data_IF_715075707758
#
_entry.id   IF_715075707758
#
_cell.length_a   1.000
_cell.length_b   1.000
_cell.length_c   1.000
_cell.angle_alpha   90.00
_cell.angle_beta   90.00
_cell.angle_gamma   90.00
#
_symmetry.space_group_name_H-M   'P 1'
#
loop_
_entity.id
_entity.type
_entity.pdbx_description
1 polymer ?
#
# COMPACT_ATOMS: atom_id res chain seq x y z
N UNK A 1 -32.64 4.94 -2.08
CA UNK A 1 -31.56 4.14 -3.29
C UNK A 1 -31.03 4.06 -2.20
N UNK A 2 -30.76 2.65 -1.92
CA UNK A 2 -30.13 1.67 -1.21
C UNK A 2 -29.85 0.39 -1.91
N UNK A 3 -28.28 0.02 -2.65
CA UNK A 3 -28.32 -0.69 -3.16
C UNK A 3 -26.82 -1.12 -3.99
N UNK A 4 -25.85 -0.09 -3.94
CA UNK A 4 -24.03 -0.30 -3.80
C UNK A 4 -23.50 -1.18 -2.71
N UNK A 5 -24.26 -1.29 -2.12
CA UNK A 5 -23.50 -1.83 -0.44
C UNK A 5 -23.77 -3.63 -0.62
N UNK A 6 -24.46 -4.30 -0.89
CA UNK A 6 -24.87 -5.81 -1.20
C UNK A 6 -24.11 -6.60 -2.51
N UNK A 7 -23.69 -5.72 -3.67
CA UNK A 7 -23.05 -6.39 -4.76
C UNK A 7 -21.29 -6.02 -4.17
N UNK A 8 -21.14 -5.43 -3.61
CA UNK A 8 -19.61 -4.88 -3.53
C UNK A 8 -19.25 -6.12 -2.29
N UNK A 9 -20.21 -6.16 -1.36
CA UNK A 9 -19.79 -7.52 -0.09
C UNK A 9 -19.77 -8.61 -1.47
N UNK A 10 -20.81 -9.13 -1.71
CA UNK A 10 -20.30 -10.36 -2.59
C UNK A 10 -19.35 -10.85 -3.16
N UNK A 11 -19.19 -9.66 -3.74
CA UNK A 11 -17.35 -10.00 -4.50
C UNK A 11 -16.32 -9.80 -3.97
N UNK A 12 -16.30 -9.29 -2.67
CA UNK A 12 -15.15 -9.58 -1.82
C UNK A 12 -15.54 -10.90 -0.97
N UNK A 13 -16.59 -11.46 -0.56
CA UNK A 13 -16.55 -12.74 -0.14
C UNK A 13 -16.38 -13.53 -1.22
N UNK A 14 -16.34 -13.88 -2.18
CA UNK A 14 -15.89 -14.39 -3.24
C UNK A 14 -14.64 -14.40 -3.27
N UNK A 15 -13.85 -13.88 -3.28
CA UNK A 15 -12.37 -13.42 -3.86
C UNK A 15 -11.95 -13.90 -2.20
N UNK A 16 -12.31 -13.71 -1.22
CA UNK A 16 -11.56 -14.51 0.38
C UNK A 16 -11.63 -15.91 -0.09
N UNK A 17 -12.79 -16.25 -0.71
CA UNK A 17 -13.12 -17.82 -0.39
C UNK A 17 -12.02 -18.67 -1.46
N UNK A 18 -11.92 -17.53 -2.54
CA UNK A 18 -10.82 -17.81 -3.69
C UNK A 18 -8.94 -18.20 -3.11
N UNK A 19 -9.01 -17.47 -1.76
CA UNK A 19 -7.79 -17.00 -1.30
C UNK A 19 -7.34 -17.51 0.17
N UNK A 20 -8.33 -18.79 0.44
CA UNK A 20 -8.63 -19.28 1.96
C UNK A 20 -7.51 -20.55 2.38
N UNK A 21 -6.18 -20.17 1.40
CA UNK A 21 -5.06 -20.88 1.38
C UNK A 21 -4.11 -20.31 2.31
N UNK A 22 -3.35 -20.68 3.86
CA UNK A 22 -2.97 -19.84 4.32
C UNK A 22 -0.97 -20.42 3.50
N UNK A 23 -0.78 -20.43 2.41
CA UNK A 23 -0.10 -20.31 1.44
C UNK A 23 1.05 -18.98 2.01
N UNK A 24 2.14 -19.13 2.42
CA UNK A 24 2.59 -17.81 2.41
C UNK A 24 3.89 -17.18 0.82
N UNK A 25 3.62 -18.11 0.29
CA UNK A 25 4.14 -18.18 -1.24
C UNK A 25 3.55 -18.45 -2.25
N UNK A 26 2.78 -17.44 -3.39
CA UNK A 26 2.16 -17.82 -4.43
C UNK A 26 3.55 -18.19 -5.58
N UNK A 27 3.26 -19.08 -6.48
CA UNK A 27 4.16 -19.03 -7.83
C UNK A 27 3.31 -18.09 -8.40
N UNK A 28 4.00 -17.76 -9.74
CA UNK A 28 3.48 -17.17 -10.78
C UNK A 28 2.51 -17.58 -11.10
N UNK A 29 2.18 -18.75 -11.60
CA UNK A 29 0.97 -19.40 -12.34
C UNK A 29 0.06 -19.02 -11.46
N UNK A 30 -0.34 -19.42 -10.33
CA UNK A 30 -1.03 -19.22 -9.33
C UNK A 30 -1.31 -17.53 -9.34
N UNK A 31 -0.58 -16.43 -9.50
CA UNK A 31 -0.94 -15.29 -9.57
C UNK A 31 -1.09 -14.76 -10.91
N UNK A 32 -0.93 -15.63 -12.05
CA UNK A 32 -2.01 -15.32 -13.59
C UNK A 32 -2.78 -15.80 -13.04
N UNK A 33 -2.81 -17.19 -12.96
CA UNK A 33 -4.47 -17.83 -12.86
C UNK A 33 -5.27 -16.83 -11.99
N UNK A 34 -4.89 -16.08 -10.92
CA UNK A 34 -6.42 -15.14 -10.45
C UNK A 34 -7.11 -13.75 -11.39
N UNK A 35 -7.98 -13.97 -10.85
CA UNK A 35 -9.15 -12.74 -11.33
C UNK A 35 -9.10 -11.46 -11.04
N UNK A 36 -8.28 -11.47 -9.82
CA UNK A 36 -7.83 -9.99 -8.68
C UNK A 36 -6.47 -10.03 -9.31
N UNK A 37 -6.23 -8.45 -8.85
CA UNK A 37 -4.66 -8.43 -8.42
C UNK A 37 -3.84 -8.64 -7.38
N UNK A 38 -3.19 -9.30 -6.98
CA UNK A 38 -2.62 -9.82 -5.33
C UNK A 38 -1.69 -8.94 -5.51
N UNK A 39 -1.39 -8.46 -4.05
CA UNK A 39 -0.48 -7.97 -3.68
C UNK A 39 -0.06 -9.06 -2.10
N UNK A 40 1.42 -9.33 -1.38
CA UNK A 40 1.73 -9.84 -0.47
C UNK A 40 2.09 -8.85 0.24
N UNK A 41 1.24 -9.10 1.90
CA UNK A 41 1.68 -7.75 2.99
C UNK A 41 2.06 -8.33 3.92
N UNK A 42 4.12 -7.62 4.60
CA UNK A 42 4.28 -8.71 5.31
C UNK A 42 3.84 -7.04 6.44
N UNK A 43 3.73 -7.77 7.59
CA UNK A 43 3.57 -6.42 9.18
C UNK A 43 4.53 -6.84 9.87
N UNK A 44 5.68 -5.80 10.08
CA UNK A 44 6.55 -6.43 11.14
C UNK A 44 7.74 -7.71 10.73
N UNK A 45 7.63 -8.38 11.90
CA UNK A 45 8.07 -9.88 11.35
C UNK A 45 7.38 -10.71 11.19
N UNK A 46 5.98 -10.84 11.32
CA UNK A 46 4.73 -11.91 10.89
C UNK A 46 5.26 -12.61 9.65
N UNK A 47 4.56 -13.42 9.11
CA UNK A 47 4.40 -14.24 7.97
C UNK A 47 3.48 -13.35 6.79
N UNK A 48 4.07 -13.47 5.71
CA UNK A 48 3.00 -12.61 4.78
C UNK A 48 1.64 -13.22 4.57
N UNK A 49 1.10 -12.16 4.42
CA UNK A 49 -0.41 -12.03 4.33
C UNK A 49 -0.57 -11.67 2.52
N UNK A 50 -1.45 -12.38 1.95
CA UNK A 50 -2.00 -12.24 0.44
C UNK A 50 -3.13 -11.43 0.58
N UNK A 51 -3.19 -10.53 0.26
CA UNK A 51 -4.44 -9.61 -0.29
C UNK A 51 -5.19 -9.28 -1.97
N UNK A 52 -6.09 -9.57 -2.21
CA UNK A 52 -6.03 -9.23 -3.42
C UNK A 52 -7.32 -7.85 -3.39
N UNK A 53 -6.82 -7.48 -4.69
CA UNK A 53 -7.78 -6.04 -5.37
C UNK A 53 -9.24 -6.33 -5.52
N UNK A 54 -10.09 -5.71 -4.61
CA UNK A 54 -11.69 -5.98 -4.73
C UNK A 54 -11.95 -5.14 -5.70
N UNK A 55 -11.59 -3.65 -5.79
CA UNK A 55 -12.04 -2.63 -6.98
C UNK A 55 -11.21 -1.23 -6.68
N UNK A 56 -11.82 -0.51 -7.60
CA UNK A 56 -10.98 0.81 -7.74
C UNK A 56 -12.46 1.89 -7.38
N UNK A 57 -12.10 2.69 -6.30
CA UNK A 57 -13.46 3.64 -6.28
C UNK A 57 -12.71 5.26 -5.85
N UNK A 58 -13.03 5.78 -7.62
CA UNK A 58 -12.21 7.12 -7.03
C UNK A 58 -10.46 7.54 -7.23
N UNK A 59 -10.25 6.75 -7.85
CA UNK A 59 -8.76 6.29 -7.81
C UNK A 59 -8.32 5.31 -6.59
N UNK A 60 -8.98 5.49 -5.55
CA UNK A 60 -8.36 4.44 -4.46
C UNK A 60 -8.75 3.15 -4.89
N UNK A 61 -7.43 2.61 -4.78
CA UNK A 61 -7.46 0.54 -4.29
C UNK A 61 -7.98 -0.09 -3.02
N UNK A 62 -8.92 -0.72 -3.31
CA UNK A 62 -9.55 -1.20 -2.01
C UNK A 62 -8.71 -2.90 -1.74
N UNK A 63 -7.86 -3.05 -1.45
CA UNK A 63 -7.33 -4.44 -1.42
C UNK A 63 -7.96 -5.04 -0.07
N UNK A 64 -8.44 -6.74 -0.23
CA UNK A 64 -9.09 -7.22 0.81
C UNK A 64 -8.19 -7.93 1.72
N UNK A 65 -7.96 -8.64 3.00
CA UNK A 65 -7.37 -10.29 2.96
C UNK A 65 -8.51 -11.20 3.42
N UNK A 66 -8.25 -12.56 3.23
CA UNK A 66 -9.15 -13.58 3.64
C UNK A 66 -9.40 -13.13 5.24
N UNK A 67 -8.66 -12.60 6.23
CA UNK A 67 -9.21 -12.40 7.36
C UNK A 67 -9.91 -10.92 7.69
N UNK A 68 -10.78 -10.41 6.49
CA UNK A 68 -11.42 -8.95 6.58
C UNK A 68 -10.46 -7.84 6.83
N UNK A 69 -9.02 -7.71 6.85
CA UNK A 69 -8.58 -6.68 7.13
C UNK A 69 -8.46 -6.41 5.38
N UNK A 70 -8.51 -4.85 5.26
CA UNK A 70 -9.18 -3.84 4.58
C UNK A 70 -8.34 -2.91 4.31
N UNK A 71 -6.91 -2.47 3.40
CA UNK A 71 -6.73 -1.51 2.87
C UNK A 71 -6.75 -0.51 1.76
N UNK A 72 -6.92 0.72 2.40
CA UNK A 72 -7.14 1.77 0.98
C UNK A 72 -6.08 2.47 0.89
N UNK A 73 -5.80 2.43 -0.93
CA UNK A 73 -4.71 3.44 -1.18
C UNK A 73 -4.38 4.03 -2.05
N UNK A 74 -4.10 5.49 -2.01
CA UNK A 74 -4.31 6.37 -2.88
C UNK A 74 -2.98 6.20 -3.46
N UNK A 75 -3.05 6.15 -5.17
CA UNK A 75 -1.80 5.92 -5.87
C UNK A 75 -0.22 5.22 -5.05
N UNK A 76 -0.98 3.98 -4.34
CA UNK A 76 -0.02 3.64 -3.28
C UNK A 76 0.20 3.92 -2.36
N UNK A 77 -0.20 5.14 -1.70
CA UNK A 77 -0.29 5.13 -0.17
C UNK A 77 -1.34 4.83 0.75
N UNK A 78 -0.83 4.52 1.82
CA UNK A 78 -2.17 4.01 2.76
C UNK A 78 -2.85 4.99 2.99
N UNK A 79 -4.61 5.51 2.91
CA UNK A 79 -5.08 6.47 3.16
C UNK A 79 -5.79 6.04 4.78
N UNK A 80 -6.33 4.60 4.45
CA UNK A 80 -7.62 4.31 5.35
C UNK A 80 -7.01 2.85 5.71
N UNK A 81 -7.68 2.23 6.67
CA UNK A 81 -7.18 0.45 6.85
C UNK A 81 -8.54 0.36 7.80
N UNK A 82 -8.99 -1.21 7.91
CA UNK A 82 -9.84 -1.77 8.97
C UNK A 82 -8.87 -3.31 9.11
N UNK A 83 -9.63 -3.30 10.19
CA UNK A 83 -9.53 -4.88 10.85
C UNK A 83 -7.98 -5.10 11.48
N UNK A 84 -7.22 -3.77 11.34
CA UNK A 84 -6.34 -3.95 12.36
C UNK A 84 -6.31 -3.56 13.88
N UNK A 85 -5.03 -3.88 15.10
CA UNK A 85 -5.32 -3.27 16.21
C UNK A 85 -5.10 -1.74 16.58
N UNK A 86 -4.69 -0.84 15.30
CA UNK A 86 -4.97 0.61 15.41
C UNK A 86 -5.04 1.24 13.77
N UNK A 87 -6.03 1.05 13.39
CA UNK A 87 -6.95 1.60 11.97
C UNK A 87 -6.36 3.10 12.04
N UNK A 88 -6.00 3.13 10.36
CA UNK A 88 -6.00 4.73 9.97
C UNK A 88 -7.23 4.92 9.74
N UNK A 89 -8.03 6.02 10.11
CA UNK A 89 -9.50 6.19 9.45
C UNK A 89 -9.73 6.98 8.60
N UNK A 90 -8.82 8.15 8.94
CA UNK A 90 -8.61 9.35 7.98
C UNK A 90 -7.34 9.86 7.09
N UNK A 91 -7.21 10.19 6.14
CA UNK A 91 -6.04 11.16 5.69
C UNK A 91 -6.80 12.48 4.41
N UNK A 92 -6.17 13.38 5.13
CA UNK A 92 -6.51 14.43 4.54
C UNK A 92 -5.62 15.03 3.16
N UNK A 93 -5.84 16.26 2.50
CA UNK A 93 -5.42 16.62 1.52
C UNK A 93 -4.72 15.85 0.41
N UNK A 94 -5.62 14.83 -0.08
CA UNK A 94 -5.14 13.69 -1.28
C UNK A 94 -4.69 14.36 -2.36
N UNK A 95 -5.34 15.56 -2.65
CA UNK A 95 -5.15 16.32 -4.08
C UNK A 95 -3.51 16.62 -3.88
N UNK A 96 -3.19 16.82 -2.74
CA UNK A 96 -1.61 16.83 -2.63
C UNK A 96 -0.78 15.65 -2.45
N UNK A 97 -1.36 14.70 -2.47
CA UNK A 97 -0.74 13.27 -2.69
C UNK A 97 0.88 13.56 -3.57
N UNK A 98 2.02 13.59 -3.48
CA UNK A 98 3.40 13.64 -4.01
C UNK A 98 3.23 12.56 -5.52
N UNK A 99 2.88 10.69 -4.72
CA UNK A 99 2.57 9.95 -6.15
C UNK A 99 1.47 10.05 -6.58
N UNK A 100 1.13 11.42 -7.30
CA UNK A 100 -0.18 11.69 -8.03
C UNK A 100 0.61 11.98 -9.53
N UNK A 101 1.80 13.08 -9.16
CA UNK A 101 2.82 12.90 -10.02
C UNK A 101 3.78 11.81 -10.35
N UNK A 102 4.35 11.68 -11.57
CA UNK A 102 5.61 10.59 -11.51
C UNK A 102 6.78 11.47 -11.40
N UNK A 103 7.19 10.94 -9.92
CA UNK A 103 8.35 10.82 -9.56
C UNK A 103 8.54 12.42 -8.96
N UNK A 104 8.39 12.76 -7.94
CA UNK A 104 8.44 14.40 -7.20
C UNK A 104 10.37 14.39 -6.63
N UNK A 105 10.41 15.09 -7.67
CA UNK A 105 11.85 15.21 -7.40
C UNK A 105 12.36 15.76 -6.06
N UNK A 106 11.38 16.66 -5.26
CA UNK A 106 11.56 16.87 -3.86
C UNK A 106 10.09 17.81 -3.88
N UNK A 107 9.49 17.18 -2.92
CA UNK A 107 8.01 17.94 -2.16
C UNK A 107 7.69 17.42 -1.27
N UNK A 108 6.66 18.47 0.07
CA UNK A 108 6.18 18.59 1.12
C UNK A 108 5.05 18.50 0.90
N UNK A 109 4.43 17.52 1.55
CA UNK A 109 3.04 17.32 1.90
C UNK A 109 2.69 17.22 3.49
N UNK A 110 1.71 18.43 3.71
CA UNK A 110 1.00 18.08 4.81
C UNK A 110 -0.27 18.32 4.95
N UNK A 111 -0.35 16.81 5.89
CA UNK A 111 -2.60 16.77 6.11
C UNK A 111 -2.24 16.34 7.75
N UNK A 112 -3.83 16.23 7.58
CA UNK A 112 -4.12 16.09 8.93
C UNK A 112 -4.76 14.22 8.67
N UNK A 113 -4.49 13.22 9.74
CA UNK A 113 -4.89 12.27 9.77
C UNK A 113 -5.71 11.76 10.76
N UNK A 114 -6.70 10.80 11.31
CA UNK A 114 -6.78 10.25 12.23
C UNK A 114 -6.46 8.71 11.79
N UNK A 115 -6.25 8.52 13.21
CA UNK A 115 -5.90 7.34 13.91
C UNK A 115 -6.56 6.56 15.08
N UNK A 116 -7.16 5.50 15.22
CA UNK A 116 -7.91 4.82 16.06
C UNK A 116 -6.93 4.52 17.43
N UNK A 117 -7.05 4.79 18.63
CA UNK A 117 -6.29 4.60 19.76
C UNK A 117 -5.25 6.06 20.10
N UNK A 118 -5.32 6.93 18.92
CA UNK A 118 -4.41 7.75 19.15
C UNK A 118 -5.00 8.95 18.97
N UNK A 119 -6.23 9.49 17.89
CA UNK A 119 -6.52 10.56 17.99
C UNK A 119 -7.22 11.17 16.63
N UNK A 120 -7.58 12.08 16.27
CA UNK A 120 -8.43 12.85 15.26
C UNK A 120 -7.82 13.72 15.11
N UNK A 121 -7.37 14.58 13.43
CA UNK A 121 -7.16 15.74 13.25
C UNK A 121 -5.97 15.65 13.74
N UNK A 122 -4.83 15.08 13.47
CA UNK A 122 -3.64 14.62 13.76
C UNK A 122 -2.57 15.63 12.65
N UNK A 123 -2.51 16.44 12.99
CA UNK A 123 -1.31 17.50 11.65
C UNK A 123 -0.23 16.07 11.75
N UNK A 124 0.34 15.88 10.51
CA UNK A 124 1.88 15.81 10.11
C UNK A 124 2.40 16.46 8.83
N UNK A 125 3.50 16.50 9.18
CA UNK A 125 4.29 17.09 7.48
C UNK A 125 5.18 15.57 7.09
N UNK A 126 5.12 15.61 5.70
CA UNK A 126 6.27 14.84 5.07
C UNK A 126 7.25 15.81 4.30
N UNK A 127 8.40 15.22 4.25
CA UNK A 127 9.42 15.49 3.07
C UNK A 127 9.48 14.52 1.93
N UNK A 128 9.44 14.30 1.25
CA UNK A 128 9.55 13.19 -0.22
C UNK A 128 10.57 13.76 -1.39
N UNK A 129 11.60 12.61 -1.74
CA UNK A 129 12.62 13.10 -2.29
C UNK A 129 12.43 11.40 -2.94
N UNK A 130 13.52 11.85 -4.64
CA UNK A 130 13.87 10.77 -5.49
C UNK A 130 15.10 10.01 -4.46
N UNK A 131 15.71 9.05 -4.01
CA UNK A 131 16.64 8.69 -3.56
C UNK A 131 17.30 8.35 -4.02
N UNK A 132 17.00 7.04 -4.83
CA UNK A 132 17.82 6.99 -6.26
C UNK A 132 17.53 5.60 -6.79
N UNK A 133 18.23 4.81 -7.06
CA UNK A 133 17.92 3.64 -7.70
C UNK A 133 18.65 2.20 -6.71
N UNK A 134 17.63 1.11 -6.71
CA UNK A 134 17.33 0.44 -5.79
C UNK A 134 17.27 -1.27 -6.79
N UNK A 135 17.51 -2.03 -6.75
CA UNK A 135 17.68 -3.57 -7.10
C UNK A 135 16.16 -4.15 -6.40
N UNK A 136 15.43 -4.69 -6.46
CA UNK A 136 14.22 -5.84 -6.06
C UNK A 136 14.12 -7.01 -6.80
N UNK A 137 14.10 -7.84 -6.10
CA UNK A 137 13.47 -9.40 -5.86
C UNK A 137 12.10 -9.80 -5.58
N UNK A 138 12.07 -9.93 -6.68
CA UNK A 138 9.79 -10.33 -6.59
C UNK A 138 9.88 -11.55 -7.70
N UNK A 139 9.40 -12.93 -6.53
CA UNK A 139 9.17 -14.16 -7.46
C UNK A 139 10.12 -14.61 -8.36
N UNK A 140 11.22 -14.26 -7.44
CA UNK A 140 13.03 -14.85 -8.12
C UNK A 140 13.06 -13.56 -9.20
N UNK A 141 12.63 -13.12 -9.48
CA UNK A 141 12.84 -12.01 -10.69
C UNK A 141 13.52 -11.12 -10.33
N UNK A 142 14.48 -9.94 -11.35
CA UNK A 142 15.41 -9.37 -10.64
C UNK A 142 14.22 -7.50 -11.09
N UNK A 143 14.11 -6.59 -11.00
CA UNK A 143 13.92 -5.66 -11.35
C UNK A 143 14.15 -4.47 -10.68
N UNK A 144 15.00 -3.10 -11.48
CA UNK A 144 15.50 -2.24 -11.44
C UNK A 144 14.43 -0.69 -10.99
N UNK A 145 14.94 -0.38 -9.94
CA UNK A 145 13.74 0.32 -9.61
C UNK A 145 14.45 1.31 -9.31
N UNK A 146 13.66 2.90 -9.70
CA UNK A 146 13.30 4.12 -8.36
C UNK A 146 12.58 4.37 -6.95
N UNK A 147 13.85 4.38 -6.07
CA UNK A 147 13.08 4.36 -5.01
C UNK A 147 12.54 5.61 -4.64
N UNK A 148 11.34 6.26 -4.05
CA UNK A 148 10.90 7.29 -3.57
C UNK A 148 10.65 7.02 -1.66
N UNK A 149 11.36 8.39 -1.31
CA UNK A 149 11.27 8.32 0.04
C UNK A 149 10.56 9.57 0.66
N UNK A 150 9.22 9.01 1.54
CA UNK A 150 8.72 10.09 2.74
C UNK A 150 9.09 9.73 3.76
N UNK A 151 9.90 11.12 4.14
CA UNK A 151 9.76 11.44 5.71
C UNK A 151 8.86 11.85 6.21
N UNK A 152 8.22 11.06 6.97
CA UNK A 152 7.24 11.99 8.02
C UNK A 152 7.54 12.09 9.26
N UNK A 153 6.59 13.32 9.86
CA UNK A 153 7.32 13.81 11.31
C UNK A 153 6.13 14.45 11.70
N UNK A 154 5.98 14.21 12.74
CA UNK A 154 4.58 14.31 13.64
C UNK A 154 5.14 15.77 14.56
N UNK A 155 4.66 16.77 14.55
CA UNK A 155 4.66 18.36 14.96
C UNK A 155 4.66 17.83 16.36
N UNK A 156 5.82 18.66 17.14
CA UNK A 156 6.61 18.50 18.42
C UNK A 156 5.32 19.34 19.66
N UNK A 157 3.59 19.56 19.73
CA UNK A 157 2.73 20.46 19.98
C UNK A 157 1.67 19.83 20.41
N UNK A 158 1.05 19.47 21.82
CA UNK A 158 0.07 19.00 22.18
C UNK A 158 -0.96 18.82 21.17
N UNK A 159 -1.41 17.75 21.31
CA UNK A 159 -1.49 16.86 22.14
C UNK A 159 -0.53 15.97 22.05
N UNK A 160 0.41 15.94 21.41
CA UNK A 160 1.58 15.45 20.87
C UNK A 160 2.69 15.45 22.11
N UNK A 161 2.59 14.51 22.91
CA UNK A 161 3.71 14.34 24.45
C UNK A 161 4.33 13.83 24.09
N UNK A 162 4.83 12.83 22.61
CA UNK A 162 6.00 12.55 22.36
C UNK A 162 6.51 13.74 20.98
N UNK A 163 7.57 13.92 21.50
CA UNK A 163 8.15 15.18 20.59
C UNK A 163 9.26 14.23 19.61
N UNK A 164 9.30 14.74 18.54
CA UNK A 164 10.38 14.50 17.00
C UNK A 164 9.78 12.97 16.80
N UNK A 165 8.79 12.75 16.87
CA UNK A 165 8.43 11.42 16.19
C UNK A 165 8.75 11.16 14.44
N UNK A 166 9.61 10.57 13.85
CA UNK A 166 9.47 10.63 12.66
C UNK A 166 10.03 9.26 12.29
N UNK A 167 9.62 8.91 10.76
CA UNK A 167 9.85 7.76 10.41
C UNK A 167 10.15 7.42 9.21
N UNK A 168 10.77 6.97 8.12
CA UNK A 168 10.35 7.00 6.71
C UNK A 168 9.65 5.64 6.19
N UNK A 169 9.16 6.65 5.35
CA UNK A 169 7.98 4.99 4.07
C UNK A 169 8.51 5.24 2.70
N UNK A 170 8.64 4.21 1.91
CA UNK A 170 9.53 3.97 0.99
C UNK A 170 8.79 3.28 0.04
N UNK A 171 8.88 3.89 -1.54
CA UNK A 171 8.23 2.96 -2.63
C UNK A 171 8.83 2.73 -3.64
N UNK A 172 8.95 1.79 -4.35
CA UNK A 172 9.64 1.15 -5.12
C UNK A 172 8.87 0.85 -6.41
N UNK A 173 9.67 2.25 -7.79
CA UNK A 173 8.84 2.23 -8.42
C UNK A 173 9.39 1.15 -9.83
N UNK A 174 9.25 0.36 -10.88
CA UNK A 174 10.14 0.21 -11.72
C UNK A 174 10.54 1.47 -12.65
N UNK A 175 11.86 1.13 -13.03
CA UNK A 175 12.60 1.92 -13.48
C UNK A 175 11.63 2.62 -15.21
N UNK A 176 11.53 1.64 -16.14
CA UNK A 176 10.92 1.02 -17.30
C UNK A 176 9.34 1.45 -17.22
N UNK A 177 8.85 0.84 -16.45
CA UNK A 177 7.35 1.16 -16.64
C UNK A 177 6.59 2.37 -16.03
N UNK A 178 7.52 2.43 -15.04
CA UNK A 178 7.14 3.20 -13.79
C UNK A 178 5.96 2.91 -12.91
N UNK A 179 6.07 0.92 -13.11
CA UNK A 179 4.35 0.60 -11.75
C UNK A 179 6.01 0.46 -10.75
N UNK A 180 4.93 0.92 -9.56
CA UNK A 180 4.56 0.47 -8.05
C UNK A 180 4.75 -0.78 -8.09
N UNK A 181 5.83 -1.34 -8.02
CA UNK A 181 6.23 -2.91 -7.64
C UNK A 181 6.53 -3.10 -5.69
N UNK A 182 6.71 -2.66 -5.20
CA UNK A 182 6.77 -2.08 -3.50
C UNK A 182 6.73 -1.06 -3.16
N UNK A 183 5.81 -1.16 -1.62
CA UNK A 183 6.13 0.43 -0.88
C UNK A 183 5.94 -0.30 1.13
N UNK A 184 7.02 0.34 1.64
CA UNK A 184 7.14 -0.06 2.95
C UNK A 184 6.48 1.08 3.50
N UNK A 185 5.28 1.32 4.53
CA UNK A 185 4.94 2.41 4.88
C UNK A 185 4.14 1.89 6.59
N UNK A 186 4.22 2.94 7.28
CA UNK A 186 4.21 2.91 8.33
C UNK A 186 3.03 4.41 8.79
N UNK A 187 2.48 4.20 9.32
CA UNK A 187 1.07 5.61 9.57
C UNK A 187 1.25 5.37 10.62
N UNK A 188 1.06 4.81 11.72
CA UNK A 188 1.08 4.92 13.46
C UNK A 188 2.36 4.96 14.08
N UNK A 189 2.45 5.94 15.14
CA UNK A 189 3.61 5.78 15.31
C UNK A 189 4.32 4.40 16.14
N UNK A 190 3.41 3.68 17.16
CA UNK A 190 3.30 2.15 17.92
C UNK A 190 2.75 1.38 16.40
N UNK A 191 2.74 1.79 16.03
CA UNK A 191 1.68 1.05 14.76
C UNK A 191 3.19 0.34 13.87
N UNK A 192 2.84 -1.16 13.40
CA UNK A 192 3.88 -1.85 12.44
C UNK A 192 4.40 -1.04 11.47
N UNK A 193 5.05 -1.62 10.58
CA UNK A 193 5.72 -1.22 9.22
C UNK A 193 5.13 -2.17 8.10
N UNK A 194 4.38 -1.66 7.38
CA UNK A 194 3.69 -2.62 6.37
C UNK A 194 4.35 -2.41 4.91
N UNK A 195 5.03 -3.94 4.86
CA UNK A 195 5.43 -4.16 3.51
C UNK A 195 4.46 -4.81 2.83
N UNK A 196 4.57 -3.92 1.16
CA UNK A 196 3.40 -4.15 0.31
C UNK A 196 4.14 -4.48 -0.81
N UNK A 197 4.18 -5.94 -1.69
CA UNK A 197 4.86 -6.02 -2.94
C UNK A 197 3.24 -6.65 -3.65
N UNK A 198 3.52 -5.63 -4.75
CA UNK A 198 2.42 -5.82 -6.07
C UNK A 198 2.61 -7.10 -6.81
N UNK A 199 2.59 -8.32 -6.57
CA UNK A 199 2.73 -9.44 -6.66
C UNK A 199 1.93 -9.52 -8.65
N UNK A 200 1.00 -8.93 -8.52
CA UNK A 200 0.36 -9.14 -10.20
C UNK A 200 0.91 -8.05 -10.75
N UNK A 201 1.33 -6.50 -10.49
CA UNK A 201 2.15 -6.21 -10.94
C UNK A 201 3.39 -6.31 -11.81
N UNK A 202 4.43 -7.23 -10.73
CA UNK A 202 5.72 -7.97 -10.98
C UNK A 202 5.34 -9.02 -12.28
N UNK A 203 4.40 -9.93 -11.60
CA UNK A 203 3.91 -10.51 -12.83
C UNK A 203 4.03 -10.26 -14.01
N UNK A 204 2.89 -9.12 -14.11
CA UNK A 204 2.61 -8.40 -15.38
C UNK A 204 4.03 -8.08 -16.61
N UNK A 205 4.93 -7.43 -15.48
CA UNK A 205 6.17 -7.02 -15.91
C UNK A 205 7.36 -8.39 -16.48
N UNK A 206 7.26 -9.35 -15.73
CA UNK A 206 7.95 -10.64 -15.92
C UNK A 206 7.24 -11.15 -17.61
N UNK A 207 5.98 -11.06 -17.39
CA UNK A 207 5.20 -11.47 -19.14
C UNK A 207 5.59 -10.52 -20.21
N UNK A 208 5.50 -9.42 -19.64
CA UNK A 208 5.86 -8.20 -20.99
C UNK A 208 7.85 -8.74 -21.05
N UNK A 209 8.61 -9.33 -20.69
CA UNK A 209 9.65 -8.93 -20.87
C UNK A 209 10.08 -10.45 -21.44
N UNK A 210 9.27 -11.37 -21.25
CA UNK A 210 9.24 -12.98 -21.97
C UNK A 210 8.04 -12.86 -22.98
N UNK A 211 7.86 -11.64 -23.58
CA UNK A 211 6.59 -11.73 -24.80
C UNK A 211 5.53 -12.74 -24.41
N UNK A 212 5.11 -13.26 -23.47
CA UNK A 212 3.79 -13.71 -23.07
C UNK A 212 2.39 -12.29 -22.88
N UNK A 213 1.44 -12.57 -23.82
CA UNK A 213 0.74 -11.82 -23.52
C UNK A 213 -0.34 -11.89 -22.35
N UNK A 214 -1.06 -10.64 -21.59
CA UNK A 214 -1.52 -10.95 -21.38
C UNK A 214 -3.67 -10.70 -21.35
#
# INVERSE_FOLDING_TARGET
MAGCSSTNRAYYDTLKAAFSSSESSLTVEQIRASRADLMAVKSGDRDSAIMALAYIENGHHKWVSADNILFIADHGVLIRTEGLAENLIFTGNLEQNPLLQPFPLKFNWSRAIDIEGLGYGLPISSAWRLKGSETLSILSQTFDTLVIEETVSFPSQPPFIQTGLSWQNRYWFDKESQELLRSEQKFSPDGDTYNMTYLSRATRLIDAREGIPQ
#
